data_IF_937929342858
#
_entry.id   IF_937929342858
#
_cell.length_a   1.000
_cell.length_b   1.000
_cell.length_c   1.000
_cell.angle_alpha   90.00
_cell.angle_beta   90.00
_cell.angle_gamma   90.00
#
_symmetry.space_group_name_H-M   'P 1'
#
loop_
_entity.id
_entity.type
_entity.pdbx_description
1 polymer ?
#
# COMPACT_ATOMS: atom_id res chain seq x y z
N UNK A 1 -40.16 48.85 -6.43
CA UNK A 1 -38.94 49.33 -6.42
C UNK A 1 -38.52 48.01 -5.16
N UNK A 2 -39.36 47.07 -4.80
CA UNK A 2 -38.62 46.15 -3.31
C UNK A 2 -38.58 45.15 -4.25
N UNK A 3 -38.91 44.00 -5.38
CA UNK A 3 -38.68 42.80 -5.41
C UNK A 3 -37.22 43.17 -6.47
N UNK A 4 -37.04 44.25 -7.00
CA UNK A 4 -35.25 44.09 -7.75
C UNK A 4 -34.31 44.55 -6.64
N UNK A 5 -34.83 44.69 -5.32
CA UNK A 5 -33.75 45.09 -4.42
C UNK A 5 -33.51 43.72 -3.86
N UNK A 6 -34.39 43.00 -3.93
CA UNK A 6 -34.41 41.08 -3.54
C UNK A 6 -33.61 40.49 -4.32
N UNK A 7 -33.54 40.93 -5.77
CA UNK A 7 -33.08 39.61 -6.11
C UNK A 7 -31.41 40.10 -6.24
N UNK A 8 -31.39 41.32 -6.04
CA UNK A 8 -29.64 42.06 -6.36
C UNK A 8 -29.05 41.52 -4.99
N UNK A 9 -29.66 41.90 -4.05
CA UNK A 9 -29.32 41.34 -2.14
C UNK A 9 -29.13 38.99 -2.24
N UNK A 10 -29.39 38.83 -3.16
CA UNK A 10 -29.54 37.08 -3.16
C UNK A 10 -28.14 36.69 -4.38
N UNK A 11 -27.93 37.99 -5.50
CA UNK A 11 -27.57 37.41 -6.44
C UNK A 11 -26.13 37.91 -5.81
N UNK A 12 -26.23 38.83 -4.97
CA UNK A 12 -24.85 39.80 -4.51
C UNK A 12 -24.25 38.11 -3.42
N UNK A 13 -25.19 38.00 -2.25
CA UNK A 13 -25.13 36.77 -1.46
C UNK A 13 -24.07 35.37 -2.39
N UNK A 14 -24.91 35.16 -3.19
CA UNK A 14 -24.71 33.91 -3.91
C UNK A 14 -23.60 33.85 -4.75
N UNK A 15 -22.74 35.14 -5.12
CA UNK A 15 -21.34 35.55 -6.03
C UNK A 15 -20.30 35.36 -4.63
N UNK A 16 -20.68 36.37 -3.49
CA UNK A 16 -19.80 36.17 -2.11
C UNK A 16 -19.50 34.56 -1.69
N UNK A 17 -20.65 33.90 -1.83
CA UNK A 17 -20.21 31.98 -1.21
C UNK A 17 -19.51 31.96 -2.17
N UNK A 18 -19.83 31.62 -3.58
CA UNK A 18 -19.09 30.86 -4.70
C UNK A 18 -17.42 31.75 -4.69
N UNK A 19 -17.58 33.01 -4.68
CA UNK A 19 -16.42 33.65 -4.80
C UNK A 19 -15.67 32.85 -3.17
N UNK A 20 -15.93 32.97 -2.25
CA UNK A 20 -15.19 32.56 -0.75
C UNK A 20 -15.15 30.56 -0.78
N UNK A 21 -15.68 29.97 -1.55
CA UNK A 21 -15.75 28.56 -2.25
C UNK A 21 -14.51 28.33 -2.69
N UNK A 22 -14.25 29.25 -4.05
CA UNK A 22 -13.81 29.51 -4.91
C UNK A 22 -11.82 29.82 -4.68
N UNK A 23 -12.13 30.75 -3.66
CA UNK A 23 -10.81 31.39 -3.33
C UNK A 23 -10.09 30.17 -2.03
N UNK A 24 -11.11 29.76 -1.63
CA UNK A 24 -10.62 28.37 -0.27
C UNK A 24 -10.47 27.29 -0.91
N UNK A 25 -11.04 27.10 -2.62
CA UNK A 25 -10.45 25.99 -2.94
C UNK A 25 -8.92 26.10 -3.94
N UNK A 26 -8.23 27.38 -4.08
CA UNK A 26 -7.46 27.99 -4.46
C UNK A 26 -6.39 28.16 -3.83
N UNK A 27 -6.21 27.96 -2.30
CA UNK A 27 -5.82 27.83 -1.15
C UNK A 27 -5.28 26.12 -1.07
N UNK A 28 -6.19 25.40 -0.96
CA UNK A 28 -6.14 23.97 -1.21
C UNK A 28 -5.27 23.41 -2.00
N UNK A 29 -5.40 24.19 -3.47
CA UNK A 29 -4.64 23.85 -4.27
C UNK A 29 -3.17 24.02 -4.16
N UNK A 30 -2.87 25.55 -3.98
CA UNK A 30 -1.53 26.15 -3.68
C UNK A 30 -0.58 25.69 -3.01
N UNK A 31 -1.30 25.13 -1.68
CA UNK A 31 -0.47 24.72 -0.28
C UNK A 31 -0.02 23.16 -0.91
N UNK A 32 -1.03 22.23 -1.30
CA UNK A 32 -0.68 21.03 -1.88
C UNK A 32 0.40 21.12 -2.89
N UNK A 33 0.58 21.57 -3.89
CA UNK A 33 1.56 22.03 -4.94
C UNK A 33 2.56 22.27 -4.25
N UNK A 34 2.36 23.39 -3.59
CA UNK A 34 3.93 24.45 -2.98
C UNK A 34 4.74 22.65 -2.13
N UNK A 35 3.80 21.94 -1.49
CA UNK A 35 4.60 20.51 -0.63
C UNK A 35 5.26 19.69 -1.52
N UNK A 36 4.44 19.20 -2.47
CA UNK A 36 4.85 18.47 -3.73
C UNK A 36 5.85 18.91 -4.37
N UNK A 37 6.00 20.05 -4.81
CA UNK A 37 6.88 20.69 -5.95
C UNK A 37 7.93 21.07 -4.77
N UNK A 38 8.08 21.55 -3.75
CA UNK A 38 9.07 21.14 -2.71
C UNK A 38 9.75 19.96 -2.21
N UNK A 39 9.26 19.03 -2.57
CA UNK A 39 9.66 17.69 -2.28
C UNK A 39 10.39 17.38 -3.76
N UNK A 40 10.03 17.91 -4.86
CA UNK A 40 10.60 17.59 -6.47
C UNK A 40 11.80 18.09 -6.40
N UNK A 41 11.95 19.49 -5.68
CA UNK A 41 12.90 20.62 -5.80
C UNK A 41 14.31 19.73 -4.82
N UNK A 42 13.96 19.82 -3.84
CA UNK A 42 14.69 18.74 -3.17
C UNK A 42 15.31 17.19 -2.96
N UNK A 43 14.30 17.15 -4.45
CA UNK A 43 14.80 15.31 -4.73
C UNK A 43 14.51 14.48 -4.05
N UNK A 44 13.50 14.58 -3.70
CA UNK A 44 12.71 14.12 -2.59
C UNK A 44 12.30 12.51 -3.37
N UNK A 45 11.57 12.69 -4.59
CA UNK A 45 10.91 12.07 -5.50
C UNK A 45 11.22 12.90 -7.29
N UNK A 46 10.99 12.52 -8.31
CA UNK A 46 11.29 13.26 -9.61
C UNK A 46 9.85 13.16 -10.28
N UNK A 47 8.81 12.68 -9.48
CA UNK A 47 7.22 13.04 -9.61
C UNK A 47 6.26 12.40 -8.66
N UNK A 48 4.93 12.36 -8.91
CA UNK A 48 3.81 12.46 -7.63
C UNK A 48 2.10 12.44 -8.35
N UNK A 49 1.75 11.64 -7.97
CA UNK A 49 0.37 11.65 -7.64
C UNK A 49 -0.17 12.15 -6.20
N UNK A 50 -1.14 12.94 -6.15
CA UNK A 50 -1.88 13.63 -5.08
C UNK A 50 -3.44 13.45 -5.54
N UNK A 51 -3.92 12.68 -4.10
CA UNK A 51 -5.30 12.81 -4.10
C UNK A 51 -5.70 12.67 -2.88
N UNK A 52 -6.34 13.69 -2.58
CA UNK A 52 -8.05 13.96 -1.56
C UNK A 52 -9.19 13.66 -1.60
N UNK A 53 -9.48 12.98 -0.70
CA UNK A 53 -11.39 12.96 -0.90
C UNK A 53 -11.67 13.61 0.59
N UNK A 54 -12.56 14.20 0.53
CA UNK A 54 -12.82 14.74 1.90
C UNK A 54 -14.59 14.83 1.97
N UNK A 55 -15.55 14.63 2.31
CA UNK A 55 -16.68 14.71 2.66
C UNK A 55 -17.64 14.30 1.14
N UNK A 56 -17.63 13.14 0.54
CA UNK A 56 -18.35 12.49 0.20
C UNK A 56 -17.93 12.87 -1.81
N UNK A 57 -16.81 13.46 -1.77
CA UNK A 57 -16.11 14.41 -2.73
C UNK A 57 -14.72 13.81 -2.71
N UNK A 58 -14.25 13.86 -4.08
CA UNK A 58 -12.69 13.95 -4.51
C UNK A 58 -12.26 16.20 -4.61
N UNK A 59 -11.70 16.12 -3.89
CA UNK A 59 -11.61 17.47 -3.87
C UNK A 59 -9.90 18.22 -4.66
N UNK A 60 -9.37 16.67 -4.39
CA UNK A 60 -8.06 17.19 -5.48
C UNK A 60 -7.66 15.97 -6.21
N UNK A 61 -6.92 15.90 -6.99
CA UNK A 61 -6.55 14.65 -8.49
C UNK A 61 -5.17 15.17 -9.18
N UNK A 62 -4.41 15.19 -8.94
CA UNK A 62 -3.19 16.32 -9.70
C UNK A 62 -2.16 14.98 -9.39
N UNK A 63 -1.44 15.53 -10.67
CA UNK A 63 -0.08 14.66 -10.88
C UNK A 63 1.12 15.68 -11.23
N UNK A 64 2.10 15.62 -10.75
CA UNK A 64 3.72 16.46 -10.60
C UNK A 64 4.35 15.81 -11.28
N UNK A 65 5.26 16.87 -12.00
CA UNK A 65 6.60 16.54 -12.14
C UNK A 65 6.63 15.75 -13.34
N UNK A 66 7.72 14.44 -13.49
CA UNK A 66 8.15 13.83 -13.87
C UNK A 66 8.67 12.08 -13.62
N UNK A 67 8.56 10.90 -14.42
CA UNK A 67 8.86 9.58 -14.05
C UNK A 67 10.08 9.60 -13.80
N UNK A 68 11.16 10.35 -14.22
CA UNK A 68 12.27 10.04 -13.53
C UNK A 68 13.21 11.77 -13.36
N UNK A 69 14.29 12.12 -13.16
CA UNK A 69 15.17 13.59 -12.81
C UNK A 69 15.57 14.06 -14.36
N UNK A 70 15.54 13.07 -15.47
CA UNK A 70 15.80 13.68 -16.62
C UNK A 70 14.86 14.88 -17.05
N UNK A 71 13.62 14.64 -16.58
CA UNK A 71 12.49 15.58 -16.97
C UNK A 71 12.02 15.58 -18.06
N UNK A 72 12.20 13.65 -18.80
CA UNK A 72 11.20 13.74 -20.30
C UNK A 72 10.04 13.20 -20.25
N UNK A 73 9.57 12.38 -19.67
CA UNK A 73 7.90 12.04 -19.47
C UNK A 73 7.64 12.59 -17.86
N UNK A 74 6.54 13.08 -18.21
CA UNK A 74 5.33 13.85 -17.34
C UNK A 74 4.59 12.92 -16.45
N UNK A 75 4.72 12.94 -15.26
CA UNK A 75 3.30 11.72 -14.46
C UNK A 75 2.42 12.43 -15.12
N UNK A 76 1.37 11.23 -15.51
CA UNK A 76 -0.29 11.46 -16.26
C UNK A 76 -0.90 10.96 -14.48
N UNK A 77 -2.10 11.36 -14.76
CA UNK A 77 -3.49 10.68 -13.47
C UNK A 77 -3.14 9.24 -13.93
N UNK A 78 -3.20 8.29 -14.90
CA UNK A 78 -3.23 7.55 -15.45
C UNK A 78 -1.72 6.80 -15.26
N UNK A 79 -0.83 7.20 -14.87
CA UNK A 79 0.66 6.38 -14.37
C UNK A 79 0.49 5.20 -13.23
N UNK A 80 1.00 4.36 -13.53
CA UNK A 80 1.22 3.62 -12.54
C UNK A 80 1.93 3.26 -11.09
N UNK A 81 2.49 3.22 -10.12
CA UNK A 81 3.04 3.19 -9.32
C UNK A 81 3.07 1.85 -8.73
N UNK A 82 4.38 1.42 -8.30
CA UNK A 82 4.65 0.24 -7.34
C UNK A 82 4.34 0.56 -6.21
N UNK A 83 3.42 0.40 -5.38
CA UNK A 83 2.40 0.39 -4.13
C UNK A 83 3.13 -0.11 -2.88
N UNK A 84 4.25 -0.51 -3.07
CA UNK A 84 4.91 -1.52 -2.23
C UNK A 84 4.27 -1.88 -1.08
N UNK A 85 4.29 -1.48 0.46
CA UNK A 85 3.70 -2.29 1.58
C UNK A 85 2.36 -1.81 1.64
N UNK A 86 1.85 -0.61 0.94
CA UNK A 86 0.48 -0.46 0.76
C UNK A 86 -0.37 -1.53 -0.19
N UNK A 87 0.20 -2.26 -0.71
CA UNK A 87 0.03 -3.78 -1.07
C UNK A 87 -0.55 -4.53 0.29
N UNK A 88 -0.50 -4.43 1.11
CA UNK A 88 -0.50 -5.07 2.40
C UNK A 88 -1.94 -4.56 2.69
N UNK A 89 -2.71 -3.58 2.82
CA UNK A 89 -3.46 -3.10 2.92
C UNK A 89 -4.86 -3.26 1.94
N UNK A 90 -4.40 -3.44 0.80
CA UNK A 90 -5.17 -3.29 -0.39
C UNK A 90 -5.61 -4.48 -0.74
N UNK A 91 -4.58 -5.06 -0.98
CA UNK A 91 -4.51 -7.00 -0.71
C UNK A 91 -4.44 -7.63 0.24
N UNK A 92 -3.42 -7.89 0.77
CA UNK A 92 -3.62 -8.87 1.66
C UNK A 92 -3.95 -8.78 2.71
N UNK A 93 -4.80 -7.87 3.72
CA UNK A 93 -5.59 -7.79 4.49
C UNK A 93 -7.00 -7.82 4.42
N UNK A 94 -7.16 -7.15 2.85
CA UNK A 94 -8.75 -7.24 2.44
C UNK A 94 -9.10 -8.70 1.77
N UNK A 95 -8.05 -9.33 1.49
CA UNK A 95 -8.35 -10.64 1.36
C UNK A 95 -8.46 -11.51 2.33
N UNK A 96 -8.02 -10.94 2.99
CA UNK A 96 -7.96 -11.81 4.78
C UNK A 96 -9.40 -11.96 5.50
N UNK A 97 -9.91 -10.53 5.12
CA UNK A 97 -10.57 -9.73 5.95
C UNK A 97 -12.01 -10.34 5.40
N UNK A 98 -11.70 -10.71 3.98
CA UNK A 98 -13.35 -11.50 3.08
C UNK A 98 -13.44 -12.93 3.65
N UNK A 99 -11.95 -13.63 3.69
CA UNK A 99 -11.73 -15.36 4.22
C UNK A 99 -12.11 -15.02 5.61
N UNK A 100 -11.68 -14.19 6.74
CA UNK A 100 -12.26 -13.98 7.71
C UNK A 100 -14.07 -14.08 8.01
N UNK A 101 -15.11 -13.05 6.80
CA UNK A 101 -15.85 -13.12 6.56
C UNK A 101 -16.83 -14.68 6.26
N UNK A 102 -15.61 -15.28 5.47
CA UNK A 102 -16.49 -16.16 4.70
C UNK A 102 -16.36 -17.92 5.74
N UNK A 103 -15.21 -17.89 6.08
CA UNK A 103 -15.22 -19.10 6.98
C UNK A 103 -15.09 -18.72 8.24
N UNK A 104 -15.42 -18.11 9.32
CA UNK A 104 -15.95 -17.78 10.41
C UNK A 104 -14.22 -17.78 11.41
N UNK A 105 -13.05 -17.58 10.60
CA UNK A 105 -11.97 -17.60 11.34
C UNK A 105 -11.88 -16.98 12.54
N UNK A 106 -11.76 -17.59 13.68
CA UNK A 106 -11.37 -16.99 15.21
C UNK A 106 -9.86 -15.82 14.84
N UNK A 107 -9.71 -14.59 15.14
CA UNK A 107 -8.64 -14.01 15.27
C UNK A 107 -6.86 -14.60 16.13
N UNK A 108 -7.89 -15.49 16.79
CA UNK A 108 -7.32 -16.12 18.53
C UNK A 108 -6.70 -17.42 18.10
N UNK A 109 -6.85 -18.03 16.56
CA UNK A 109 -7.12 -18.96 16.40
C UNK A 109 -5.52 -19.09 15.83
N UNK A 110 -4.62 -20.61 15.83
CA UNK A 110 -3.05 -20.44 15.51
C UNK A 110 -3.48 -20.88 13.84
N UNK A 111 -1.79 -19.75 13.33
CA UNK A 111 -2.49 -19.91 11.81
C UNK A 111 -1.82 -21.15 11.13
N UNK A 112 -1.22 -21.68 11.96
CA UNK A 112 -0.43 -23.36 11.98
C UNK A 112 -1.72 -24.33 11.29
N UNK A 113 -2.71 -24.30 12.42
CA UNK A 113 -4.10 -24.71 11.88
C UNK A 113 -4.08 -24.99 10.52
N UNK A 114 -4.33 -23.88 9.99
CA UNK A 114 -4.85 -23.78 8.59
C UNK A 114 -3.47 -23.20 7.79
N UNK A 115 -2.43 -23.65 8.26
CA UNK A 115 -1.25 -23.84 6.98
C UNK A 115 -0.32 -24.88 7.86
N UNK A 116 -0.74 -26.34 7.81
CA UNK A 116 0.05 -27.24 8.07
C UNK A 116 1.21 -27.32 8.47
N UNK A 117 1.60 -27.06 7.66
CA UNK A 117 3.35 -26.89 7.55
C UNK A 117 4.17 -25.92 8.79
N UNK A 118 3.09 -25.09 8.85
CA UNK A 118 3.65 -24.19 10.17
C UNK A 118 3.87 -25.43 11.36
N UNK A 119 3.09 -26.39 11.70
CA UNK A 119 2.81 -27.36 13.12
C UNK A 119 4.27 -27.65 13.37
N UNK A 120 5.03 -27.72 12.32
CA UNK A 120 6.40 -28.31 12.57
C UNK A 120 7.44 -27.21 12.17
N UNK A 121 7.41 -25.50 12.98
CA UNK A 121 8.17 -24.73 13.28
C UNK A 121 7.77 -23.93 14.68
N UNK A 122 8.74 -23.29 14.74
CA UNK A 122 8.59 -22.37 15.85
C UNK A 122 7.47 -21.15 16.01
N UNK A 123 7.03 -21.07 14.75
CA UNK A 123 5.87 -20.36 14.42
C UNK A 123 4.81 -20.95 14.52
N UNK A 124 4.47 -22.34 15.08
CA UNK A 124 3.23 -23.14 15.59
C UNK A 124 2.22 -22.61 16.24
N UNK A 125 2.30 -21.47 17.58
CA UNK A 125 1.89 -21.16 18.22
C UNK A 125 1.50 -19.61 17.76
N UNK A 126 1.85 -18.91 16.75
CA UNK A 126 1.10 -17.38 16.31
C UNK A 126 0.01 -17.62 15.80
N UNK A 127 -0.82 -16.83 16.06
CA UNK A 127 -2.41 -16.35 16.27
C UNK A 127 -2.60 -15.56 14.78
N UNK A 128 -3.45 -15.20 14.16
CA UNK A 128 -3.94 -14.96 13.13
C UNK A 128 -4.07 -12.97 13.63
N UNK A 129 -4.07 -13.02 15.10
CA UNK A 129 -4.38 -11.26 16.00
C UNK A 129 -3.06 -10.90 15.95
N UNK A 130 -2.08 -11.78 16.37
CA UNK A 130 -1.09 -11.34 16.25
C UNK A 130 0.47 -11.35 15.08
N UNK A 131 0.26 -12.01 14.17
CA UNK A 131 0.83 -11.59 12.97
C UNK A 131 0.12 -10.29 11.75
N UNK A 132 -1.04 -10.21 12.11
CA UNK A 132 -1.87 -8.88 11.66
C UNK A 132 -1.38 -7.59 12.58
N UNK A 133 -1.37 -7.63 13.53
CA UNK A 133 -0.95 -6.98 14.53
C UNK A 133 0.60 -6.66 14.39
N UNK A 134 1.30 -7.33 13.50
CA UNK A 134 2.81 -7.40 13.62
C UNK A 134 3.19 -7.33 15.49
N UNK A 135 2.78 -8.61 16.00
CA UNK A 135 3.03 -8.48 17.27
C UNK A 135 3.53 -10.02 17.63
N UNK A 136 3.79 -10.89 16.78
CA UNK A 136 3.88 -12.45 16.76
C UNK A 136 5.48 -12.71 17.34
N UNK A 137 6.22 -11.38 16.89
CA UNK A 137 7.83 -11.52 17.39
C UNK A 137 8.41 -12.54 15.94
N UNK A 138 7.68 -12.38 14.53
CA UNK A 138 8.45 -12.55 13.68
C UNK A 138 9.14 -11.58 13.32
N UNK A 139 10.83 -12.09 12.27
CA UNK A 139 11.70 -10.88 12.01
C UNK A 139 10.62 -10.52 11.08
N UNK A 140 11.52 -8.98 10.69
CA UNK A 140 11.06 -7.63 9.60
C UNK A 140 11.03 -8.15 8.11
N UNK A 141 12.18 -9.09 8.21
CA UNK A 141 12.60 -9.19 6.50
C UNK A 141 13.40 -10.52 6.45
N UNK A 142 13.27 -11.22 5.37
CA UNK A 142 14.41 -12.07 4.64
C UNK A 142 14.87 -11.60 3.45
N UNK A 143 16.25 -11.50 3.44
CA UNK A 143 17.33 -10.35 2.31
C UNK A 143 17.43 -12.31 1.48
N UNK A 144 16.13 -12.33 0.46
CA UNK A 144 16.34 -13.40 -0.21
C UNK A 144 17.11 -13.19 -1.54
N UNK A 145 17.41 -11.75 -1.56
CA UNK A 145 18.86 -11.82 -2.78
C UNK A 145 19.82 -12.11 -2.31
N UNK A 146 20.05 -12.37 -1.68
CA UNK A 146 21.40 -12.37 -0.77
C UNK A 146 21.71 -14.06 -1.13
N UNK A 147 20.47 -14.74 -1.30
CA UNK A 147 20.81 -16.28 -1.32
C UNK A 147 20.78 -16.57 -2.88
N UNK A 148 20.71 -16.11 -3.72
CA UNK A 148 20.78 -16.63 -5.24
C UNK A 148 21.74 -16.03 -6.06
N UNK A 149 22.77 -15.74 -5.27
CA UNK A 149 24.06 -15.83 -5.98
C UNK A 149 25.71 -16.17 -5.44
N UNK A 150 26.39 -16.47 -6.07
CA UNK A 150 27.74 -17.04 -4.86
C UNK A 150 28.69 -15.68 -4.91
N UNK A 151 29.41 -16.23 -4.10
CA UNK A 151 30.72 -14.97 -4.26
C UNK A 151 30.99 -14.45 -5.24
N UNK A 152 31.54 -15.00 -6.32
CA UNK A 152 32.05 -14.61 -7.56
C UNK A 152 30.92 -13.72 -8.09
N UNK A 153 29.25 -13.41 -8.16
CA UNK A 153 28.70 -13.08 -8.45
C UNK A 153 27.52 -14.04 -9.66
N UNK A 154 28.11 -15.11 -9.78
CA UNK A 154 27.01 -16.03 -10.51
C UNK A 154 26.16 -16.63 -9.75
N UNK A 155 24.96 -16.72 -10.32
CA UNK A 155 23.79 -17.42 -10.05
C UNK A 155 23.80 -18.49 -9.28
N UNK A 156 23.52 -18.77 -8.44
CA UNK A 156 23.27 -20.51 -7.96
C UNK A 156 22.06 -21.61 -8.21
N UNK A 157 22.69 -22.58 -8.47
CA UNK A 157 21.44 -23.40 -8.95
C UNK A 157 20.29 -23.69 -8.49
N UNK A 158 19.23 -23.56 -9.52
CA UNK A 158 17.69 -23.49 -9.38
C UNK A 158 17.80 -22.36 -8.36
N UNK A 159 17.91 -21.45 -8.71
CA UNK A 159 17.76 -19.62 -8.51
C UNK A 159 17.04 -19.10 -9.56
N UNK A 160 18.13 -18.18 -10.29
CA UNK A 160 17.90 -17.73 -11.59
C UNK A 160 18.49 -17.77 -12.53
N UNK A 161 17.73 -17.04 -13.66
CA UNK A 161 18.73 -17.77 -15.45
C UNK A 161 18.64 -16.19 -15.79
N UNK A 162 18.96 -15.70 -17.03
CA UNK A 162 18.99 -14.76 -17.82
C UNK A 162 18.17 -14.93 -19.23
N UNK A 163 17.65 -16.42 -19.44
CA UNK A 163 16.89 -16.96 -20.50
C UNK A 163 15.06 -17.74 -19.71
N UNK A 164 14.24 -17.37 -20.40
CA UNK A 164 13.02 -17.85 -19.80
C UNK A 164 13.25 -19.64 -20.73
N UNK A 165 13.04 -20.73 -19.66
CA UNK A 165 12.84 -22.07 -19.99
C UNK A 165 11.46 -22.64 -18.82
N UNK A 166 11.05 -23.78 -19.68
CA UNK A 166 10.12 -24.73 -18.34
C UNK A 166 10.92 -24.62 -17.26
N UNK A 167 12.10 -24.86 -16.63
CA UNK A 167 12.47 -24.88 -15.26
C UNK A 167 12.44 -23.61 -14.58
N UNK A 168 12.54 -22.17 -15.39
CA UNK A 168 12.77 -21.18 -15.23
C UNK A 168 11.28 -19.81 -15.36
N UNK A 169 9.94 -20.56 -15.09
CA UNK A 169 9.08 -19.86 -16.28
C UNK A 169 8.62 -18.28 -15.59
N UNK A 170 9.21 -17.70 -14.79
CA UNK A 170 8.44 -16.93 -14.30
C UNK A 170 9.79 -15.29 -14.26
N UNK A 171 9.23 -14.64 -15.17
CA UNK A 171 9.89 -13.23 -15.64
C UNK A 171 9.56 -12.43 -14.35
N UNK A 172 10.59 -11.90 -13.61
CA UNK A 172 11.15 -11.01 -12.71
C UNK A 172 11.53 -9.29 -12.58
N UNK A 173 12.19 -9.51 -13.80
CA UNK A 173 12.82 -8.41 -14.90
C UNK A 173 12.88 -7.87 -16.04
N UNK A 174 13.39 -7.51 -16.76
CA UNK A 174 13.59 -7.68 -18.08
C UNK A 174 14.54 -8.65 -18.40
N UNK A 175 15.24 -9.26 -17.98
CA UNK A 175 16.78 -10.27 -17.81
C UNK A 175 16.79 -11.28 -17.10
N UNK A 176 15.85 -11.57 -16.21
CA UNK A 176 15.93 -12.29 -15.17
C UNK A 176 14.56 -13.38 -14.69
N UNK A 177 14.79 -14.49 -14.92
CA UNK A 177 13.59 -15.85 -14.89
C UNK A 177 13.95 -16.43 -13.34
N UNK A 178 12.95 -16.82 -12.69
CA UNK A 178 12.97 -17.69 -11.45
C UNK A 178 12.76 -18.99 -11.77
N UNK A 179 13.66 -19.83 -11.24
CA UNK A 179 13.62 -21.47 -11.19
C UNK A 179 11.73 -22.02 -10.36
N UNK A 180 11.39 -22.23 -11.05
CA UNK A 180 9.76 -22.74 -10.79
C UNK A 180 9.25 -23.17 -9.19
N UNK A 181 10.68 -24.01 -8.69
CA UNK A 181 10.50 -24.01 -7.35
C UNK A 181 10.72 -23.30 -5.85
N UNK A 182 11.72 -22.07 -6.28
CA UNK A 182 12.06 -20.82 -5.58
C UNK A 182 11.04 -20.65 -4.90
N UNK A 183 9.67 -20.39 -4.81
CA UNK A 183 8.58 -19.48 -3.95
C UNK A 183 8.96 -20.66 -2.79
N UNK A 184 8.93 -22.41 -3.20
CA UNK A 184 8.84 -23.06 -1.63
C UNK A 184 10.36 -23.14 -0.78
N UNK A 185 11.12 -22.53 -1.77
CA UNK A 185 12.61 -22.21 -1.01
C UNK A 185 12.38 -20.66 0.22
N UNK A 186 11.46 -19.81 -0.44
CA UNK A 186 11.34 -18.48 0.59
C UNK A 186 10.11 -19.41 1.73
N UNK A 187 9.14 -19.93 1.69
CA UNK A 187 8.14 -20.46 2.47
C UNK A 187 9.09 -21.15 3.71
N UNK A 188 9.84 -22.14 3.35
CA UNK A 188 10.98 -22.88 4.24
C UNK A 188 11.44 -21.89 4.55
N UNK A 189 12.20 -20.91 4.16
CA UNK A 189 13.24 -19.75 5.09
C UNK A 189 12.33 -19.12 6.57
N UNK A 190 10.83 -18.80 5.39
CA UNK A 190 9.97 -17.96 6.58
C UNK A 190 10.20 -18.92 7.71
N UNK A 191 9.75 -20.02 7.51
CA UNK A 191 9.33 -21.42 8.49
C UNK A 191 10.91 -21.50 9.78
N UNK A 192 11.91 -21.39 9.23
CA UNK A 192 13.36 -21.25 10.03
C UNK A 192 13.61 -20.44 10.52
N UNK A 193 13.18 -18.81 10.36
CA UNK A 193 13.23 -17.76 11.16
C UNK A 193 13.57 -17.79 12.56
N UNK A 194 14.22 -16.85 13.67
CA UNK A 194 14.07 -16.90 14.60
C UNK A 194 12.94 -16.11 14.81
N UNK A 195 12.54 -16.64 16.08
CA UNK A 195 11.34 -15.27 16.73
C UNK A 195 11.70 -14.58 17.55
N UNK A 196 11.48 -12.90 17.71
CA UNK A 196 11.69 -12.11 18.69
C UNK A 196 10.58 -12.08 19.96
N UNK A 197 10.62 -11.48 20.74
CA UNK A 197 9.95 -11.24 21.74
C UNK A 197 8.83 -11.21 20.86
N UNK A 198 7.56 -12.32 21.73
CA UNK A 198 5.91 -12.21 21.18
C UNK A 198 5.13 -10.93 22.01
N UNK A 199 4.44 -10.36 21.78
CA UNK A 199 3.73 -9.49 22.09
C UNK A 199 3.84 -8.57 22.08
N UNK A 200 4.89 -8.03 21.87
CA UNK A 200 5.90 -6.22 21.35
C UNK A 200 5.88 -6.42 19.81
N UNK A 201 6.04 -5.05 19.89
CA UNK A 201 5.69 -4.42 18.46
C UNK A 201 6.93 -4.50 17.67
N UNK A 202 6.55 -5.80 16.61
CA UNK A 202 7.86 -5.86 15.72
C UNK A 202 7.28 -5.91 14.48
N UNK A 203 7.53 -4.90 13.21
CA UNK A 203 6.78 -4.57 11.63
C UNK A 203 7.83 -6.06 11.40
N UNK A 204 6.81 -7.05 10.83
CA UNK A 204 7.07 -8.30 10.22
C UNK A 204 6.12 -7.96 8.41
N UNK A 205 6.87 -8.43 7.68
CA UNK A 205 6.08 -8.67 6.54
C UNK A 205 5.86 -10.44 6.06
N UNK A 206 6.49 -11.11 6.78
CA UNK A 206 6.48 -12.30 6.72
C UNK A 206 5.30 -13.07 6.61
N UNK A 207 4.22 -12.60 7.37
CA UNK A 207 2.78 -13.42 7.55
C UNK A 207 2.39 -12.89 5.91
N UNK A 208 2.40 -11.73 5.85
CA UNK A 208 1.65 -11.74 3.72
C UNK A 208 2.21 -12.46 3.28
N UNK A 209 3.24 -13.33 3.45
CA UNK A 209 3.47 -13.98 2.18
C UNK A 209 2.95 -15.53 2.07
N UNK A 210 2.13 -15.61 3.19
CA UNK A 210 0.96 -16.73 3.34
C UNK A 210 0.20 -16.87 3.19
N UNK A 211 -0.38 -15.20 3.22
CA UNK A 211 -2.43 -14.91 2.95
C UNK A 211 -2.22 -15.77 1.35
N UNK A 212 -1.28 -15.74 0.10
CA UNK A 212 -2.23 -16.04 -1.35
C UNK A 212 -2.38 -17.54 -1.37
N UNK A 213 -1.37 -18.37 -0.16
CA UNK A 213 -1.57 -19.60 0.12
C UNK A 213 -2.81 -20.17 0.86
N UNK A 214 -2.80 -19.37 1.99
CA UNK A 214 -4.40 -19.16 2.72
C UNK A 214 -5.38 -19.15 1.84
N UNK A 215 -5.74 -18.02 0.99
CA UNK A 215 -6.97 -17.89 -0.31
C UNK A 215 -6.53 -18.85 -0.65
N UNK A 216 -6.02 -19.36 -1.00
CA UNK A 216 -5.81 -20.98 -1.92
C UNK A 216 -6.55 -22.03 -1.75
N UNK A 217 -5.92 -22.36 -0.24
CA UNK A 217 -6.13 -23.47 0.33
C UNK A 217 -7.57 -23.13 0.66
N UNK A 218 -8.24 -22.11 1.46
CA UNK A 218 -9.92 -21.53 1.96
C UNK A 218 -10.83 -21.57 0.95
N UNK A 219 -10.48 -20.88 -0.10
CA UNK A 219 -11.50 -20.69 -1.33
C UNK A 219 -10.92 -21.34 -2.53
N UNK A 220 -10.11 -22.08 -2.92
CA UNK A 220 -9.89 -22.87 -3.97
C UNK A 220 -9.80 -22.00 -5.26
N UNK A 221 -9.75 -20.13 -5.17
CA UNK A 221 -9.30 -19.12 -5.71
C UNK A 221 -8.11 -19.09 -5.59
N UNK A 222 -7.28 -18.57 -6.49
CA UNK A 222 -5.70 -17.55 -6.63
C UNK A 222 -5.94 -16.52 -5.61
N UNK A 223 -4.73 -15.80 -5.33
CA UNK A 223 -5.30 -14.72 -4.58
C UNK A 223 -5.84 -13.35 -5.46
N UNK A 224 -5.25 -13.77 -6.50
CA UNK A 224 -5.69 -12.40 -6.91
C UNK A 224 -7.14 -12.76 -7.50
N UNK A 225 -7.49 -13.55 -8.17
CA UNK A 225 -8.50 -14.10 -8.38
C UNK A 225 -9.52 -13.65 -7.63
N UNK A 226 -9.50 -14.14 -5.91
CA UNK A 226 -10.22 -13.78 -5.09
C UNK A 226 -10.34 -12.43 -4.75
N UNK A 227 -9.31 -11.50 -4.96
CA UNK A 227 -9.38 -9.87 -4.83
C UNK A 227 -10.31 -9.37 -6.10
N UNK A 228 -10.09 -10.03 -7.15
CA UNK A 228 -10.85 -9.91 -8.61
C UNK A 228 -12.39 -10.28 -7.98
N UNK A 229 -12.91 -10.76 -7.41
CA UNK A 229 -13.95 -11.39 -7.83
C UNK A 229 -14.85 -10.32 -6.56
N UNK A 230 -13.95 -10.21 -4.93
CA UNK A 230 -14.72 -9.74 -3.82
C UNK A 230 -14.50 -8.40 -3.75
N UNK A 231 -13.62 -7.43 -4.36
CA UNK A 231 -13.62 -6.13 -4.82
C UNK A 231 -13.46 -5.63 -5.65
N UNK A 232 -11.78 -6.33 -6.82
CA UNK A 232 -12.14 -5.42 -7.52
C UNK A 232 -12.76 -5.03 -9.08
N UNK A 233 -13.31 -5.83 -9.69
CA UNK A 233 -13.95 -6.24 -10.09
C UNK A 233 -15.71 -5.49 -9.65
N UNK A 234 -16.17 -5.61 -8.10
CA UNK A 234 -17.17 -5.08 -7.77
C UNK A 234 -16.97 -3.53 -7.95
N UNK A 235 -16.06 -3.17 -7.57
CA UNK A 235 -15.58 -1.99 -7.72
C UNK A 235 -15.31 -1.13 -8.94
N UNK A 236 -14.94 -1.93 -9.78
CA UNK A 236 -14.61 -1.34 -11.19
C UNK A 236 -13.53 -0.95 -11.82
N UNK A 237 -12.32 -1.30 -10.95
CA UNK A 237 -11.38 -1.06 -11.01
C UNK A 237 -10.15 -1.39 -12.47
N UNK A 238 -9.55 -0.16 -12.60
CA UNK A 238 -9.15 -0.52 -14.47
C UNK A 238 -7.96 -0.26 -14.08
N UNK A 239 -7.34 0.10 -13.60
CA UNK A 239 -5.90 0.93 -13.30
C UNK A 239 -5.25 0.39 -11.87
N UNK A 240 -5.07 -1.27 -11.59
CA UNK A 240 -4.58 -1.49 -10.16
C UNK A 240 -5.04 -3.23 -10.85
N UNK A 241 -3.30 -3.57 -10.87
CA UNK A 241 -3.19 -5.05 -10.76
C UNK A 241 -1.58 -5.28 -10.24
N UNK A 242 -1.52 -6.48 -10.25
CA UNK A 242 -0.02 -7.47 -10.03
C UNK A 242 0.46 -7.27 -11.19
N UNK A 243 1.60 -7.64 -11.89
CA UNK A 243 2.45 -7.70 -12.85
C UNK A 243 1.98 -7.03 -13.62
N UNK A 244 1.68 -5.91 -13.97
CA UNK A 244 1.14 -4.64 -14.49
C UNK A 244 1.48 -4.54 -16.08
N UNK A 245 3.12 -4.71 -16.41
CA UNK A 245 3.02 -5.32 -17.74
C UNK A 245 2.61 -6.35 -18.62
N UNK A 246 1.62 -7.01 -18.05
CA UNK A 246 0.77 -7.80 -18.80
C UNK A 246 -0.69 -6.84 -19.43
N UNK A 247 -1.07 -5.81 -19.22
CA UNK A 247 -2.18 -5.47 -19.04
C UNK A 247 -1.61 -3.62 -19.47
N UNK A 248 -0.60 -3.04 -19.67
CA UNK A 248 -0.09 -1.60 -19.80
C UNK A 248 1.09 -1.54 -19.97
N UNK A 249 1.47 -0.53 -20.85
CA UNK A 249 2.85 -0.30 -21.50
C UNK A 249 3.61 0.35 -20.60
N UNK A 250 4.91 -0.31 -20.96
CA UNK A 250 5.94 0.07 -19.62
C UNK A 250 5.76 2.00 -19.71
N UNK A 251 5.64 2.54 -20.64
CA UNK A 251 5.66 4.23 -20.09
C UNK A 251 4.38 4.68 -19.83
N UNK A 252 3.29 4.34 -19.43
CA UNK A 252 2.75 3.99 -18.24
C UNK A 252 3.21 3.75 -16.83
N UNK A 253 4.13 3.09 -16.83
CA UNK A 253 4.56 2.51 -15.48
C UNK A 253 5.80 3.62 -14.73
N UNK A 254 5.66 4.22 -13.82
CA UNK A 254 6.55 4.74 -12.77
C UNK A 254 7.62 3.69 -12.46
N UNK A 255 8.91 4.03 -13.06
CA UNK A 255 10.32 3.43 -12.52
C UNK A 255 10.72 3.67 -11.10
N UNK A 256 10.53 2.99 -10.53
CA UNK A 256 11.14 3.17 -8.97
C UNK A 256 12.35 2.77 -8.64
N UNK A 257 13.27 1.95 -9.10
CA UNK A 257 15.21 2.52 -8.65
C UNK A 257 15.96 1.46 -9.99
N UNK A 258 17.03 2.13 -10.11
CA UNK A 258 18.01 1.23 -10.60
C UNK A 258 18.75 0.32 -9.67
N UNK A 259 18.16 -0.87 -9.44
CA UNK A 259 18.43 -2.11 -9.24
C UNK A 259 19.97 -2.45 -8.50
N UNK A 260 20.96 -1.82 -8.07
CA UNK A 260 22.56 -2.15 -7.99
C UNK A 260 22.62 -3.23 -7.09
N UNK A 261 21.57 -3.82 -6.25
CA UNK A 261 21.61 -4.55 -5.27
C UNK A 261 21.58 -6.25 -5.74
N UNK A 262 20.28 -6.54 -6.50
CA UNK A 262 19.76 -7.89 -7.24
C UNK A 262 19.81 -8.04 -8.11
N UNK A 263 19.30 -7.07 -9.43
CA UNK A 263 18.51 -6.67 -10.59
C UNK A 263 19.41 -6.61 -11.79
N UNK A 264 20.36 -5.48 -10.88
CA UNK A 264 21.52 -4.49 -11.91
C UNK A 264 20.93 -4.14 -12.91
N UNK A 265 19.66 -3.51 -12.84
CA UNK A 265 18.67 -2.77 -14.16
C UNK A 265 17.96 -1.86 -13.19
N UNK A 266 17.37 -1.03 -14.14
CA UNK A 266 15.94 0.01 -13.76
C UNK A 266 14.73 -0.92 -13.87
N UNK A 267 14.72 -0.90 -12.39
CA UNK A 267 12.52 -1.99 -12.07
C UNK A 267 11.56 -0.64 -12.78
N UNK A 268 11.05 -1.24 -13.69
CA UNK A 268 10.08 -0.81 -14.27
C UNK A 268 9.00 -1.58 -14.86
N UNK A 269 7.51 -1.62 -14.37
CA UNK A 269 6.88 -2.72 -14.33
C UNK A 269 6.74 -3.67 -13.50
N UNK A 270 7.98 -4.23 -12.95
CA UNK A 270 8.13 -5.19 -11.75
C UNK A 270 8.57 -5.08 -10.55
N UNK A 271 7.71 -5.55 -9.54
CA UNK A 271 7.55 -5.25 -8.19
C UNK A 271 9.44 -4.74 -7.67
N UNK A 272 9.21 -3.65 -6.86
CA UNK A 272 10.31 -3.45 -6.55
C UNK A 272 10.93 -4.37 -4.91
N UNK A 273 10.26 -5.02 -4.19
CA UNK A 273 10.72 -6.46 -3.10
C UNK A 273 11.27 -7.09 -4.06
N UNK A 274 12.39 -7.69 -3.71
CA UNK A 274 13.14 -8.56 -4.55
C UNK A 274 12.33 -10.28 -3.62
N UNK A 275 12.16 -10.36 -2.71
CA UNK A 275 11.14 -11.43 -2.13
C UNK A 275 10.11 -11.57 -2.97
N UNK A 276 9.31 -9.98 -2.64
CA UNK A 276 7.66 -10.60 -3.95
C UNK A 276 8.26 -10.85 -5.39
N UNK A 277 9.36 -10.44 -5.55
CA UNK A 277 9.51 -10.55 -7.31
C UNK A 277 9.96 -12.07 -7.76
N UNK A 278 10.94 -12.55 -6.39
CA UNK A 278 11.39 -13.86 -6.09
C UNK A 278 10.40 -15.11 -5.98
N UNK A 279 8.83 -14.56 -5.10
CA UNK A 279 7.81 -15.55 -5.44
C UNK A 279 6.73 -15.50 -6.53
N UNK A 280 7.10 -14.34 -7.60
CA UNK A 280 6.55 -14.15 -8.81
C UNK A 280 5.55 -12.98 -8.93
N UNK A 281 5.79 -12.33 -8.22
CA UNK A 281 5.17 -11.06 -8.11
C UNK A 281 3.80 -10.67 -7.67
N UNK A 282 3.03 -11.65 -7.64
CA UNK A 282 1.53 -11.62 -6.66
C UNK A 282 1.69 -11.96 -5.29
N UNK A 283 2.00 -11.05 -4.73
CA UNK A 283 1.92 -11.36 -3.14
C UNK A 283 1.30 -10.70 -1.92
N UNK A 284 1.14 -10.86 -0.84
CA UNK A 284 -0.15 -9.81 0.41
C UNK A 284 1.28 -9.04 0.66
N UNK A 285 2.43 -8.82 0.66
CA UNK A 285 3.44 -8.03 1.36
C UNK A 285 3.53 -7.13 0.30
N UNK A 286 3.61 -7.10 -1.45
CA UNK A 286 3.98 -5.95 -2.12
C UNK A 286 3.46 -6.57 -3.69
N UNK A 287 3.73 -5.87 -4.02
CA UNK A 287 3.37 -6.55 -6.16
C UNK A 287 2.15 -5.50 -6.76
N UNK A 288 1.45 -5.04 -5.69
CA UNK A 288 0.22 -4.24 -6.22
C UNK A 288 0.47 -2.99 -7.34
N UNK A 289 0.12 -2.40 -8.47
CA UNK A 289 0.35 -1.28 -8.99
C UNK A 289 -1.32 -0.64 -9.23
N UNK A 290 -0.66 0.83 -8.95
CA UNK A 290 -1.80 1.31 -9.31
C UNK A 290 -1.61 2.87 -9.36
N UNK A 291 -2.42 3.49 -9.92
CA UNK A 291 -2.55 5.07 -9.85
C UNK A 291 -3.65 5.65 -8.71
N UNK A 292 -3.43 6.83 -8.39
CA UNK A 292 -4.30 6.81 -6.88
C UNK A 292 -5.95 7.38 -7.75
N UNK A 293 -6.62 7.32 -8.80
CA UNK A 293 -7.98 7.23 -9.03
C UNK A 293 -8.51 5.41 -8.94
N UNK A 294 -7.48 4.79 -9.25
CA UNK A 294 -8.04 3.01 -8.95
C UNK A 294 -7.93 2.94 -6.96
N UNK A 295 -6.90 3.41 -6.82
CA UNK A 295 -6.67 3.31 -5.11
C UNK A 295 -8.37 3.54 -4.50
N UNK A 296 -8.70 4.84 -4.82
CA UNK A 296 -10.28 5.62 -4.45
C UNK A 296 -11.00 4.96 -3.56
N UNK A 297 -11.71 4.24 -4.17
CA UNK A 297 -12.84 3.59 -4.35
C UNK A 297 -12.51 2.05 -3.40
N UNK A 298 -11.37 1.44 -2.91
CA UNK A 298 -10.66 1.06 -1.76
C UNK A 298 -10.94 1.74 -0.86
N UNK A 299 -10.60 2.88 -0.49
CA UNK A 299 -10.14 3.63 0.77
C UNK A 299 -11.71 4.07 1.24
N UNK A 300 -12.80 4.60 -0.03
CA UNK A 300 -13.66 4.84 0.26
C UNK A 300 -15.11 3.62 0.77
N UNK A 301 -14.81 2.65 0.37
CA UNK A 301 -14.78 1.50 0.85
C UNK A 301 -14.74 1.23 2.52
N UNK A 302 -13.50 1.11 2.77
CA UNK A 302 -13.03 1.27 4.42
C UNK A 302 -13.38 2.68 5.45
N UNK A 303 -13.78 3.51 4.71
CA UNK A 303 -14.30 4.98 5.27
C UNK A 303 -15.76 4.57 5.14
N UNK A 304 -16.49 3.96 4.39
CA UNK A 304 -17.71 4.05 4.36
C UNK A 304 -18.30 2.69 5.16
N UNK A 305 -17.19 1.95 5.78
CA UNK A 305 -17.61 0.81 6.54
C UNK A 305 -17.47 -0.26 5.89
N UNK A 306 -17.21 -0.94 4.65
CA UNK A 306 -17.42 -1.69 3.96
C UNK A 306 -18.39 -1.72 2.94
N UNK A 307 -19.08 -0.74 2.82
CA UNK A 307 -19.95 -0.50 1.67
C UNK A 307 -19.75 0.81 0.83
N UNK A 308 -19.60 0.57 -0.94
CA UNK A 308 -19.47 1.12 -1.69
C UNK A 308 -20.96 1.44 -3.04
N UNK A 309 -21.24 2.56 -3.31
CA UNK A 309 -22.19 2.70 -4.24
C UNK A 309 -23.17 1.72 -3.56
N UNK A 310 -23.84 2.13 -2.97
CA UNK A 310 -25.08 1.09 -2.10
C UNK A 310 -24.42 -0.19 -1.82
N UNK A 311 -23.69 -0.96 -2.76
CA UNK A 311 -23.13 -2.44 -2.22
C UNK A 311 -22.39 -2.69 -1.51
N UNK A 312 -22.73 -3.74 -0.25
CA UNK A 312 -22.18 -3.89 0.74
C UNK A 312 -21.06 -5.37 0.66
N UNK A 313 -20.11 -4.65 0.37
CA UNK A 313 -19.00 -6.03 0.21
C UNK A 313 -18.24 -6.64 1.34
N UNK A 314 -17.92 -5.66 2.60
CA UNK A 314 -17.61 -6.26 3.52
C UNK A 314 -18.38 -6.15 4.87
N UNK A 315 -18.59 -6.55 6.05
CA UNK A 315 -19.70 -5.99 7.39
C UNK A 315 -18.87 -5.09 8.03
N UNK A 316 -19.93 -4.14 8.64
CA UNK A 316 -19.34 -2.96 8.90
C UNK A 316 -18.53 -3.29 10.61
N UNK A 317 -19.07 -4.18 10.78
CA UNK A 317 -18.05 -4.51 12.43
C UNK A 317 -16.59 -5.46 11.50
N UNK A 318 -16.79 -6.09 10.53
CA UNK A 318 -15.04 -6.51 10.09
C UNK A 318 -14.08 -5.52 9.82
N UNK A 319 -14.86 -4.56 9.24
CA UNK A 319 -14.20 -3.23 9.07
C UNK A 319 -13.83 -2.64 10.35
N UNK A 320 -14.10 -2.09 11.13
CA UNK A 320 -13.97 -1.54 12.93
C UNK A 320 -13.15 -2.01 13.58
N UNK A 321 -13.37 -3.96 13.55
CA UNK A 321 -12.45 -4.67 14.21
C UNK A 321 -11.04 -4.84 13.60
N UNK A 322 -10.86 -4.57 12.20
CA UNK A 322 -9.33 -4.30 11.58
C UNK A 322 -8.73 -3.11 11.52
N UNK A 323 -9.79 -2.54 11.57
CA UNK A 323 -9.29 -0.75 11.55
C UNK A 323 -9.15 -0.02 12.96
N UNK A 324 -9.26 -0.27 14.01
CA UNK A 324 -9.40 -0.37 15.28
C UNK A 324 -7.74 -0.85 16.07
N UNK A 325 -7.52 -0.23 17.11
CA UNK A 325 -6.08 -0.76 17.40
C UNK A 325 -6.17 -2.02 18.12
N UNK A 326 -5.65 -3.10 17.72
CA UNK A 326 -5.58 -4.85 18.16
C UNK A 326 -5.53 -4.98 19.47
N UNK A 327 -4.69 -4.36 20.38
CA UNK A 327 -4.16 -4.10 22.01
C UNK A 327 -4.52 -2.86 22.14
N UNK A 328 -5.69 -2.26 22.88
CA UNK A 328 -6.09 -0.79 22.86
C UNK A 328 -4.92 -0.61 24.00
N UNK A 329 -4.62 -1.28 25.14
CA UNK A 329 -3.78 -1.30 26.55
C UNK A 329 -2.88 -1.47 26.23
N UNK A 330 -1.85 -1.53 25.02
CA UNK A 330 -0.65 -1.54 25.07
C UNK A 330 -0.40 -0.95 23.98
N UNK A 331 1.22 -0.01 24.25
CA UNK A 331 2.27 0.59 23.66
C UNK A 331 1.92 0.26 21.37
N UNK A 332 1.87 -0.65 21.50
CA UNK A 332 0.89 -1.41 20.07
C UNK A 332 0.33 -0.74 19.38
N UNK A 333 0.63 0.38 18.46
CA UNK A 333 -0.51 1.05 17.96
C UNK A 333 -1.53 0.48 16.70
N UNK A 334 -0.82 -1.03 16.61
CA UNK A 334 -1.12 -1.47 15.01
C UNK A 334 -2.77 -1.44 14.71
N UNK A 335 -3.74 -1.56 14.19
CA UNK A 335 -4.90 -2.47 13.91
C UNK A 335 -4.46 -3.57 13.02
N UNK A 336 -5.60 -4.92 12.98
CA UNK A 336 -4.97 -5.81 12.44
C UNK A 336 -4.46 -5.69 10.60
N UNK A 337 -3.38 -5.83 10.33
CA UNK A 337 -2.67 -5.09 8.73
C UNK A 337 -2.39 -3.52 8.47
N UNK A 338 -3.40 -2.75 9.17
CA UNK A 338 -3.70 -1.51 9.30
C UNK A 338 -2.48 -0.62 10.21
N UNK A 339 -1.78 0.06 10.11
CA UNK A 339 -1.33 1.21 10.60
C UNK A 339 -1.62 2.07 11.63
N UNK A 340 -1.60 3.16 12.58
CA UNK A 340 -2.70 3.71 13.10
C UNK A 340 -1.65 4.95 13.81
N UNK A 341 -2.47 6.00 14.10
CA UNK A 341 -1.46 7.21 15.14
C UNK A 341 -1.19 6.48 15.75
N UNK A 342 0.42 7.08 16.12
CA UNK A 342 1.21 7.63 17.29
C UNK A 342 0.21 7.50 18.58
N UNK A 343 0.24 6.49 19.98
CA UNK A 343 -0.16 6.36 21.23
C UNK A 343 0.43 7.42 22.18
N UNK A 344 1.55 7.91 22.26
CA UNK A 344 2.22 8.61 22.72
C UNK A 344 2.59 9.89 22.57
N UNK A 345 2.60 10.89 23.20
CA UNK A 345 2.63 11.87 23.36
C UNK A 345 3.79 12.82 23.52
N UNK A 346 4.54 11.33 23.76
CA UNK A 346 6.07 11.84 23.91
C UNK A 346 6.95 11.31 22.55
N UNK A 347 6.70 11.09 21.59
CA UNK A 347 7.03 10.19 20.37
C UNK A 347 6.73 11.21 19.11
N UNK A 348 7.38 10.94 18.30
CA UNK A 348 7.15 12.54 16.74
C UNK A 348 5.86 12.04 16.82
N UNK A 349 4.68 13.08 16.71
CA UNK A 349 3.35 12.35 15.93
C UNK A 349 3.42 11.51 14.32
N UNK A 350 3.11 10.15 14.76
CA UNK A 350 2.45 10.16 13.27
C UNK A 350 1.24 9.57 13.22
N UNK A 351 0.83 9.25 11.68
CA UNK A 351 1.63 10.15 10.37
C UNK A 351 1.70 11.48 10.63
N UNK A 352 0.83 12.24 11.19
CA UNK A 352 0.95 13.42 11.65
C UNK A 352 0.00 13.91 12.95
N UNK A 353 0.74 15.40 13.45
CA UNK A 353 -0.52 15.23 14.33
C UNK A 353 -1.78 15.90 14.55
N UNK A 354 -2.75 16.13 13.56
CA UNK A 354 -4.42 16.19 13.30
C UNK A 354 -4.86 14.74 13.15
N UNK A 355 -4.35 13.58 12.87
CA UNK A 355 -4.68 12.67 12.23
C UNK A 355 -5.45 11.82 13.40
N UNK A 356 -6.63 11.97 13.80
CA UNK A 356 -7.79 10.88 15.05
C UNK A 356 -7.26 9.55 15.37
N UNK A 357 -7.26 9.47 16.51
CA UNK A 357 -7.18 7.96 17.19
C UNK A 357 -8.08 7.24 16.36
N UNK A 358 -9.10 7.33 14.86
CA UNK A 358 -9.98 6.53 14.58
C UNK A 358 -9.07 6.15 13.47
N UNK A 359 -8.61 7.07 12.85
CA UNK A 359 -7.89 6.81 11.44
C UNK A 359 -6.42 6.01 11.39
N UNK A 360 -6.60 5.49 10.49
CA UNK A 360 -5.45 3.84 9.78
C UNK A 360 -5.31 4.03 8.31
N UNK A 361 -4.17 3.48 8.27
CA UNK A 361 -3.68 3.72 6.75
C UNK A 361 -2.38 2.72 6.45
N UNK A 362 -1.72 2.73 5.90
CA UNK A 362 -0.48 2.60 5.00
C UNK A 362 1.00 2.95 4.58
N UNK A 363 1.92 3.09 4.47
CA UNK A 363 3.24 3.71 3.70
C UNK A 363 3.62 2.58 3.03
N UNK A 364 3.97 2.86 1.84
CA UNK A 364 5.05 2.24 1.25
C UNK A 364 6.62 2.80 1.01
N UNK A 365 7.05 1.62 0.90
CA UNK A 365 9.06 2.06 0.37
C UNK A 365 9.18 2.65 -0.74
N UNK A 366 8.32 2.39 -1.52
CA UNK A 366 8.69 3.56 -2.47
C UNK A 366 8.34 4.93 -2.60
N UNK A 367 7.86 5.43 -1.89
CA UNK A 367 7.31 6.58 -1.74
C UNK A 367 5.75 6.62 -1.26
N UNK A 368 4.87 5.72 -1.20
CA UNK A 368 3.60 5.89 -1.58
C UNK A 368 2.84 5.63 -0.26
N UNK A 369 1.76 6.27 0.19
CA UNK A 369 1.14 6.55 1.40
C UNK A 369 0.01 6.60 1.23
N UNK A 370 -1.44 6.07 1.81
CA UNK A 370 -2.82 6.32 2.08
C UNK A 370 -3.16 6.37 3.35
N UNK A 371 -4.22 7.13 3.87
CA UNK A 371 -4.57 7.25 4.88
C UNK A 371 -6.23 7.91 5.08
N UNK A 372 -6.80 7.14 5.87
CA UNK A 372 -7.83 7.56 5.91
C UNK A 372 -8.40 7.68 7.09
N UNK A 373 -9.26 8.46 7.59
CA UNK A 373 -9.84 9.31 8.35
C UNK A 373 -10.96 9.45 8.93
N UNK A 374 -11.93 7.99 9.21
CA UNK A 374 -13.33 8.57 9.00
C UNK A 374 -13.64 9.90 10.49
N UNK A 375 -12.94 10.14 10.87
CA UNK A 375 -13.50 11.33 12.01
C UNK A 375 -13.93 12.83 10.95
N UNK A 376 -13.20 12.61 10.35
CA UNK A 376 -13.23 13.73 9.11
C UNK A 376 -14.08 13.33 7.75
N UNK A 377 -14.38 12.11 7.28
CA UNK A 377 -14.76 11.77 6.38
C UNK A 377 -13.40 12.08 5.17
N UNK A 378 -12.20 11.75 5.45
CA UNK A 378 -11.52 11.71 4.85
C UNK A 378 -10.94 10.92 4.66
N UNK A 379 -9.94 11.03 2.74
CA UNK A 379 -8.88 9.78 2.95
C UNK A 379 -7.82 11.01 2.34
N UNK A 380 -7.05 10.64 1.76
CA UNK A 380 -5.31 10.79 1.12
C UNK A 380 -4.56 9.88 0.18
N UNK A 381 -4.63 10.13 -0.68
CA UNK A 381 -3.46 8.91 -1.71
C UNK A 381 -2.64 10.14 -1.97
N UNK A 382 -1.33 9.79 -1.78
CA UNK A 382 0.25 9.77 -1.83
C UNK A 382 1.05 9.01 -2.72
N UNK A 383 1.11 8.97 -4.03
CA UNK A 383 1.93 8.04 -4.73
C UNK A 383 3.49 8.98 -5.29
N UNK A 384 4.45 8.41 -5.00
CA UNK A 384 6.04 8.94 -5.63
C UNK A 384 6.97 7.86 -5.51
N UNK A 385 7.48 7.81 -6.49
CA UNK A 385 8.86 7.39 -6.66
C UNK A 385 10.27 7.46 -5.91
N UNK A 386 10.14 7.83 -4.88
CA UNK A 386 11.28 8.27 -4.01
C UNK A 386 12.51 7.46 -3.87
N UNK A 387 12.43 5.97 -4.22
CA UNK A 387 13.42 5.62 -4.70
C UNK A 387 14.16 5.18 -5.72
N UNK A 388 14.08 6.07 -6.38
CA UNK A 388 14.88 6.52 -8.12
C UNK A 388 15.67 7.51 -7.54
N UNK A 389 16.58 7.76 -7.93
CA UNK A 389 17.09 6.61 -8.84
C UNK A 389 17.66 5.19 -8.00
N UNK A 390 17.72 5.57 -6.56
CA UNK A 390 18.52 5.15 -5.04
C UNK A 390 17.60 5.01 -4.11
N UNK A 391 17.60 4.24 -3.48
CA UNK A 391 16.78 3.60 -2.45
C UNK A 391 16.89 4.17 -1.11
N UNK A 392 18.59 5.09 -1.08
CA UNK A 392 19.57 5.59 -0.34
C UNK A 392 18.49 7.00 -0.01
N UNK A 393 17.62 7.49 -1.62
CA UNK A 393 17.04 8.51 -0.21
C UNK A 393 16.15 8.57 0.34
N UNK A 394 16.23 9.81 1.50
CA UNK A 394 15.66 10.04 2.41
C UNK A 394 14.89 11.29 2.71
N UNK A 395 15.13 12.00 1.62
CA UNK A 395 14.58 13.43 1.60
C UNK A 395 13.17 13.70 1.54
N UNK A 396 12.27 12.32 1.30
CA UNK A 396 10.67 12.48 1.66
C UNK A 396 10.29 12.33 3.23
N UNK A 397 11.12 11.25 4.02
CA UNK A 397 11.45 11.17 5.24
C UNK A 397 11.58 12.96 5.59
N UNK A 398 12.73 13.04 5.60
CA UNK A 398 13.60 14.53 6.37
C UNK A 398 12.12 15.76 6.21
N UNK A 399 11.64 15.88 5.04
CA UNK A 399 11.21 17.16 4.45
C UNK A 399 9.63 16.43 5.46
N UNK A 400 9.45 15.69 5.85
CA UNK A 400 7.55 14.90 6.45
C UNK A 400 6.79 15.11 5.70
N UNK A 401 7.29 15.19 4.00
CA UNK A 401 5.77 15.52 3.49
C UNK A 401 4.45 14.81 3.42
N UNK A 402 4.38 13.68 3.88
CA UNK A 402 3.29 13.01 4.01
C UNK A 402 2.75 13.03 4.89
N UNK A 403 3.46 13.84 6.31
CA UNK A 403 2.41 14.32 7.35
C UNK A 403 1.74 15.58 6.76
N UNK A 404 2.78 16.74 6.47
CA UNK A 404 2.16 17.64 5.82
C UNK A 404 1.08 17.64 4.82
N UNK A 405 1.26 16.51 4.20
CA UNK A 405 -0.13 16.98 3.31
C UNK A 405 -1.25 16.12 4.02
N UNK A 406 -1.59 15.21 5.11
CA UNK A 406 -2.43 14.87 5.76
C UNK A 406 -3.42 15.54 6.34
N UNK A 407 -1.91 16.59 7.24
CA UNK A 407 -2.82 18.03 8.14
C UNK A 407 -3.26 18.59 7.66
N UNK A 408 -2.71 18.97 5.63
CA UNK A 408 -3.19 19.64 5.28
C UNK A 408 -4.62 18.99 4.61
N UNK A 409 -5.23 18.38 4.17
CA UNK A 409 -6.07 17.41 3.61
C UNK A 409 -7.10 17.37 5.07
N UNK A 410 -6.70 17.32 6.28
CA UNK A 410 -7.73 16.91 7.37
C UNK A 410 -8.20 18.81 7.73
N UNK A 411 -7.22 19.66 7.92
CA UNK A 411 -7.85 20.78 7.96
C UNK A 411 -8.79 21.62 7.50
N UNK A 412 -8.64 21.23 5.88
CA UNK A 412 -9.32 22.14 4.92
C UNK A 412 -10.60 20.96 3.93
#
# INVERSE_FOLDING_TARGET
MYKIIYVLIVVFFGLNLRLNAQEKNKDLHFIADSLVEMGIQNKAFPGAQLLIYKKDSVQLLKSYGYHTYDSIVKVKNTDLYDLASVTKILAGTLAFMKLYELYDIDLNERVSEYLPYLKRSNKKESSFKQVLSHSSGWIPYIAHQNFVRKKNGKFKPRTLKTNQTKRYPTQISDSLFVFKNYPKKIIRRIRKTEIKTVGEYLYSGLWFFLVPELTKQLSGLSFESCLKLHFYDPLQLQRLSFLPTRYFPKSEIVPTEYDNLFRKQLVQGWVHDEAAALIGGINGNAGLFANASSIAPLLELLLNKGSYNGKLLLKPETVKLFTQRAYPESTNRRGLGFDKPSVSENQDAYPSNLASPSSFGHSGFTGTFVWVDPSEACFIIFLSNRVYPSREQRALYELGIRGKLLDYALQN
#
